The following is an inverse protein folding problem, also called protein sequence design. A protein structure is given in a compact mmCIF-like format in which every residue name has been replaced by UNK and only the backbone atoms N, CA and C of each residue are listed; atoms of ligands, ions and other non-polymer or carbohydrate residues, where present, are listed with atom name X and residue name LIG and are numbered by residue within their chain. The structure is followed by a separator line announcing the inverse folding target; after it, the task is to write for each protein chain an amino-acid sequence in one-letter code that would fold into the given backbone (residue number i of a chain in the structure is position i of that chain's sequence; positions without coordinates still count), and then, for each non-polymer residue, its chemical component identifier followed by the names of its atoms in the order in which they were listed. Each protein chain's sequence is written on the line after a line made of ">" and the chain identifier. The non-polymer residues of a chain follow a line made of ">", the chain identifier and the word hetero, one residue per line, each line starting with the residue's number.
data_IF_162072897875
#
_entry.id   IF_162072897875
#
_cell.length_a   1.000
_cell.length_b   1.000
_cell.length_c   1.000
_cell.angle_alpha   90.00
_cell.angle_beta   90.00
_cell.angle_gamma   90.00
#
_symmetry.space_group_name_H-M   'P 1'
#
loop_
_entity.id
_entity.type
_entity.pdbx_description
1 polymer ?
#
# COMPACT_ATOMS: atom_id res chain seq x y z
N UNK A 1 13.87 -1.60 10.38
CA UNK A 1 13.85 -2.00 9.23
C UNK A 1 13.31 -0.62 8.58
N UNK A 2 13.68 -0.38 7.55
CA UNK A 2 13.80 0.89 6.60
C UNK A 2 12.26 0.37 5.41
N UNK A 3 11.48 0.90 5.86
CA UNK A 3 10.38 0.55 4.87
C UNK A 3 9.91 1.76 3.60
N UNK A 4 8.94 1.64 2.41
CA UNK A 4 8.84 1.69 1.53
C UNK A 4 6.86 1.56 1.21
N UNK A 5 6.49 2.49 1.57
CA UNK A 5 5.18 2.06 0.78
C UNK A 5 4.10 2.80 0.27
N UNK A 6 3.72 1.48 -0.92
CA UNK A 6 2.84 2.47 -2.00
C UNK A 6 1.15 2.15 -1.96
N UNK A 7 0.80 2.95 -1.76
CA UNK A 7 -0.73 3.12 -2.04
C UNK A 7 -1.43 2.96 -3.22
N UNK A 8 -1.86 1.68 -3.89
CA UNK A 8 -2.85 2.29 -5.16
C UNK A 8 -4.20 2.29 -4.72
N UNK A 9 -4.28 4.16 -3.93
CA UNK A 9 -5.76 4.28 -3.71
C UNK A 9 -6.63 3.84 -4.02
N UNK A 10 -7.11 3.82 -5.18
CA UNK A 10 -8.27 3.77 -6.53
C UNK A 10 -8.54 2.06 -6.05
N UNK A 11 -7.69 1.68 -6.18
CA UNK A 11 -7.98 -0.23 -6.19
C UNK A 11 -8.40 -0.24 -4.87
N UNK A 12 -7.42 0.11 -3.69
CA UNK A 12 -7.64 -0.21 -2.05
C UNK A 12 -9.41 0.22 -2.26
N UNK A 13 -9.29 1.69 -2.39
CA UNK A 13 -11.10 2.35 -1.82
C UNK A 13 -12.06 1.68 -2.65
N UNK A 14 -12.14 1.20 -4.12
CA UNK A 14 -12.75 0.87 -4.54
C UNK A 14 -13.37 -1.04 -4.11
N UNK A 15 -12.21 -1.60 -3.66
CA UNK A 15 -12.24 -2.83 -2.84
C UNK A 15 -13.09 -3.00 -1.82
N UNK A 16 -12.62 -1.93 -0.66
CA UNK A 16 -12.98 -1.29 0.44
C UNK A 16 -14.51 -1.42 0.08
N UNK A 17 -14.84 -0.49 -0.59
CA UNK A 17 -16.64 -0.24 -0.96
C UNK A 17 -17.18 -1.13 -0.94
N UNK A 18 -16.84 -1.41 -2.17
CA UNK A 18 -17.40 -2.74 -2.28
C UNK A 18 -18.21 -3.72 -0.93
N UNK A 19 -17.12 -4.00 0.16
CA UNK A 19 -17.26 -4.54 1.43
C UNK A 19 -18.49 -3.51 2.30
N UNK A 20 -18.33 -2.58 2.24
CA UNK A 20 -18.82 -1.60 2.97
C UNK A 20 -18.44 0.05 3.10
N UNK A 21 -19.17 1.02 2.89
CA UNK A 21 -18.76 2.63 2.19
C UNK A 21 -18.06 2.94 3.18
N UNK A 22 -18.90 2.45 5.30
CA UNK A 22 -18.15 3.21 6.14
C UNK A 22 -16.88 2.90 6.02
N UNK A 23 -16.33 1.92 6.08
CA UNK A 23 -14.84 1.65 5.80
C UNK A 23 -14.08 1.72 4.84
N UNK A 24 -14.66 2.03 3.68
CA UNK A 24 -13.82 2.38 2.67
C UNK A 24 -13.38 4.01 2.98
N UNK A 25 -14.60 4.92 3.62
CA UNK A 25 -14.48 5.95 4.00
C UNK A 25 -13.37 5.95 5.60
N UNK A 26 -13.53 5.17 6.14
CA UNK A 26 -12.46 5.03 6.92
C UNK A 26 -11.18 5.09 6.82
N UNK A 27 -10.60 3.77 6.12
CA UNK A 27 -9.76 4.29 5.22
C UNK A 27 -9.19 5.42 4.87
N UNK A 28 -9.76 6.16 3.87
CA UNK A 28 -9.42 7.15 3.21
C UNK A 28 -9.45 8.70 4.08
N UNK A 29 -10.13 8.67 5.34
CA UNK A 29 -9.71 10.04 5.55
C UNK A 29 -8.93 9.69 7.06
N UNK A 30 -8.96 8.66 8.12
CA UNK A 30 -7.88 8.15 8.61
C UNK A 30 -6.95 6.89 8.32
N UNK A 31 -6.00 7.73 8.00
CA UNK A 31 -4.80 7.23 7.13
C UNK A 31 -3.93 7.13 8.60
N UNK A 32 -3.59 7.76 9.42
CA UNK A 32 -3.15 7.74 10.59
C UNK A 32 -3.25 6.41 11.54
N UNK A 33 -5.00 6.15 11.44
CA UNK A 33 -5.18 5.22 12.67
C UNK A 33 -4.68 3.82 11.45
N UNK A 34 -4.90 3.70 10.47
CA UNK A 34 -3.99 2.10 9.81
C UNK A 34 -2.18 2.24 9.89
N UNK A 35 -1.84 3.27 9.58
CA UNK A 35 -0.27 3.69 9.52
C UNK A 35 -0.12 3.44 11.05
N UNK A 36 -0.29 3.68 12.28
CA UNK A 36 0.08 2.99 13.66
C UNK A 36 0.01 1.71 13.42
N UNK A 37 -1.14 1.34 12.66
CA UNK A 37 -1.30 -0.20 12.78
C UNK A 37 -0.49 -1.00 12.32
N UNK A 38 0.68 -0.58 10.94
CA UNK A 38 1.24 -1.03 10.23
C UNK A 38 2.59 -1.22 11.43
N UNK A 39 2.78 -0.04 12.20
CA UNK A 39 3.83 0.28 12.80
C UNK A 39 4.13 -0.36 14.20
N UNK A 40 3.37 -0.82 14.35
CA UNK A 40 3.10 -1.31 16.05
C UNK A 40 2.47 -2.85 16.45
N UNK A 41 1.48 -2.72 15.44
CA UNK A 41 1.05 -4.17 15.06
C UNK A 41 1.12 -5.09 14.54
N UNK A 42 1.51 -4.95 13.10
CA UNK A 42 2.04 -5.77 12.00
C UNK A 42 2.85 -6.56 12.13
N UNK A 43 2.91 -7.75 11.34
CA UNK A 43 4.44 -8.31 12.19
C UNK A 43 5.39 -7.96 11.07
N UNK A 44 6.28 -8.31 11.17
CA UNK A 44 7.49 -7.62 10.07
C UNK A 44 7.86 -9.14 9.02
N UNK A 45 7.61 -9.08 7.83
CA UNK A 45 8.57 -10.26 6.48
C UNK A 45 9.75 -10.70 6.96
N UNK A 46 9.70 -12.21 7.14
CA UNK A 46 10.89 -12.95 7.57
C UNK A 46 11.92 -12.91 6.59
N UNK A 47 13.09 -13.09 6.60
CA UNK A 47 13.43 -12.97 8.09
C UNK A 47 13.88 -11.70 8.56
N UNK A 48 13.88 -11.49 9.99
CA UNK A 48 13.46 -10.11 10.79
C UNK A 48 14.29 -10.12 11.93
N UNK A 49 15.28 -9.15 12.68
CA UNK A 49 16.29 -9.38 13.44
C UNK A 49 14.69 -8.98 14.98
N UNK A 50 15.47 -10.02 15.89
CA UNK A 50 14.72 -9.78 17.21
C UNK A 50 14.73 -8.40 17.41
N UNK A 51 13.60 -7.71 17.90
CA UNK A 51 13.53 -6.06 18.62
C UNK A 51 13.28 -5.39 16.91
N UNK A 52 13.19 -5.80 15.99
CA UNK A 52 13.60 -5.10 15.37
C UNK A 52 11.98 -3.89 14.75
N UNK A 53 11.95 -3.04 14.81
CA UNK A 53 10.64 -2.03 14.25
C UNK A 53 10.70 -1.39 13.03
N UNK A 54 9.59 -1.60 12.22
CA UNK A 54 9.05 -0.77 11.17
C UNK A 54 9.48 0.83 11.18
N UNK A 55 9.83 1.32 10.03
CA UNK A 55 10.08 2.90 10.11
C UNK A 55 9.43 2.66 8.33
N UNK A 56 8.50 3.39 8.41
CA UNK A 56 8.05 3.56 7.22
C UNK A 56 8.76 5.09 6.56
N UNK A 57 9.53 5.28 5.82
CA UNK A 57 10.36 6.70 5.69
C UNK A 57 9.97 6.74 4.34
N UNK A 58 9.24 5.95 3.25
CA UNK A 58 8.54 6.71 1.73
C UNK A 58 7.37 6.04 1.92
N UNK A 59 6.22 6.89 1.56
CA UNK A 59 4.98 7.37 2.19
C UNK A 59 4.21 7.99 0.86
N UNK A 60 4.07 6.61 -0.04
CA UNK A 60 3.23 7.63 -1.24
C UNK A 60 1.99 6.67 -1.56
N UNK A 61 0.69 7.73 -2.32
CA UNK A 61 -0.57 7.43 -2.33
C UNK A 61 -0.53 8.00 -3.79
N UNK A 62 -1.39 6.51 -4.50
CA UNK A 62 -1.22 7.39 -5.93
C UNK A 62 -3.01 7.44 -6.23
N UNK A 63 -3.48 8.09 -6.30
CA UNK A 63 -4.93 8.36 -6.61
C UNK A 63 -5.28 9.01 -8.30
N UNK A 64 -6.78 9.02 -8.48
CA UNK A 64 -6.74 9.71 -9.13
C UNK A 64 -7.63 11.37 -9.07
N UNK A 65 -7.35 11.70 -9.42
CA UNK A 65 -7.39 13.49 -8.29
C UNK A 65 -8.95 13.73 -8.77
N UNK A 66 -9.70 13.51 -9.91
CA UNK A 66 -11.09 13.77 -10.56
C UNK A 66 -11.84 13.14 -10.05
N UNK A 67 -11.47 11.68 -9.21
CA UNK A 67 -12.38 11.09 -8.27
C UNK A 67 -12.18 11.39 -6.64
N UNK A 68 -11.35 11.51 -6.35
CA UNK A 68 -10.97 11.17 -4.89
C UNK A 68 -9.90 12.32 -4.54
N UNK A 69 -10.10 14.00 -5.09
CA UNK A 69 -9.16 14.95 -4.22
C UNK A 69 -9.62 15.12 -2.56
N UNK A 70 -10.77 14.98 -2.68
CA UNK A 70 -11.19 15.45 -1.20
C UNK A 70 -10.72 14.63 -0.34
N UNK A 71 -9.82 13.70 -0.46
CA UNK A 71 -9.02 12.92 0.54
C UNK A 71 -7.41 13.39 0.56
N UNK A 72 -7.28 14.17 -0.65
CA UNK A 72 -5.76 14.63 -0.51
C UNK A 72 -5.31 14.84 1.40
N UNK A 73 -6.18 16.03 1.55
CA UNK A 73 -6.14 16.78 2.84
C UNK A 73 -4.98 15.75 3.85
N UNK A 74 -6.22 14.24 4.35
CA UNK A 74 -5.76 13.21 5.52
C UNK A 74 -4.83 12.87 4.86
N UNK A 75 -4.43 12.31 4.14
CA UNK A 75 -2.97 11.46 3.36
C UNK A 75 -1.48 12.84 3.31
N UNK A 76 -1.93 13.56 3.24
CA UNK A 76 -1.00 15.11 3.60
C UNK A 76 -0.62 14.79 4.76
N UNK A 77 -1.48 14.65 5.59
CA UNK A 77 -1.46 15.10 7.05
C UNK A 77 -1.36 13.57 7.92
N UNK A 78 -1.03 12.65 6.91
CA UNK A 78 -0.21 11.60 7.83
C UNK A 78 1.24 11.35 6.65
N UNK A 79 1.51 12.50 6.24
CA UNK A 79 2.58 12.26 6.11
C UNK A 79 3.08 11.68 4.30
N UNK A 80 2.23 11.08 3.82
CA UNK A 80 2.10 10.69 2.41
C UNK A 80 2.46 12.15 1.49
N UNK A 81 3.00 11.61 -0.03
CA UNK A 81 3.38 12.12 -0.83
C UNK A 81 1.91 11.81 -1.63
N UNK A 82 1.29 12.44 -2.42
CA UNK A 82 0.44 11.99 -3.18
C UNK A 82 0.77 12.34 -5.06
N UNK A 83 0.53 11.21 -5.65
CA UNK A 83 0.60 11.02 -6.86
C UNK A 83 -0.17 11.27 -7.70
N UNK A 84 -0.73 12.44 -8.29
CA UNK A 84 -1.47 12.26 -9.28
C UNK A 84 -1.53 11.28 -10.60
N UNK A 85 -2.75 10.81 -10.50
CA UNK A 85 -2.84 9.92 -11.41
C UNK A 85 -4.26 9.89 -12.63
N UNK A 86 -4.50 10.93 -13.04
CA UNK A 86 -5.57 11.32 -13.77
C UNK A 86 -6.03 10.36 -15.07
N UNK A 87 -7.62 10.09 -15.50
CA UNK A 87 -7.71 8.80 -16.00
C UNK A 87 -6.69 9.41 -17.68
N UNK A 88 -6.76 8.62 -18.14
CA UNK A 88 -6.30 8.37 -19.76
C UNK A 88 -6.63 7.95 -20.62
N UNK A 89 -8.14 7.56 -20.51
CA UNK A 89 -8.83 7.32 -20.93
C UNK A 89 -10.80 8.02 -20.85
N UNK A 90 -11.58 8.24 -21.50
CA UNK A 90 -12.82 8.25 -21.67
C UNK A 90 -13.47 7.28 -20.66
N UNK A 91 -13.33 6.09 -20.41
CA UNK A 91 -13.31 4.97 -19.25
C UNK A 91 -13.11 5.03 -18.40
N UNK A 92 -12.07 6.09 -17.99
CA UNK A 92 -11.45 6.18 -16.65
C UNK A 92 -10.21 5.34 -16.24
N UNK A 93 -9.59 4.86 -17.18
CA UNK A 93 -8.42 3.96 -17.30
C UNK A 93 -7.08 4.87 -16.74
N UNK A 94 -6.46 4.85 -15.81
CA UNK A 94 -5.45 5.54 -15.31
C UNK A 94 -4.08 4.54 -15.58
N UNK A 95 -2.70 5.41 -15.53
CA UNK A 95 -1.37 4.84 -15.55
C UNK A 95 -1.33 4.21 -14.10
N UNK A 96 -2.13 3.84 -12.91
CA UNK A 96 -1.24 4.39 -11.73
C UNK A 96 -0.18 3.03 -11.37
N UNK A 97 -0.70 1.69 -11.91
CA UNK A 97 0.16 0.66 -11.97
C UNK A 97 1.74 0.85 -12.56
N UNK A 98 1.67 1.57 -13.72
CA UNK A 98 3.04 1.71 -14.59
C UNK A 98 3.90 2.92 -13.34
N UNK A 99 3.00 4.13 -13.03
CA UNK A 99 3.74 4.87 -11.70
C UNK A 99 4.22 4.38 -10.54
N UNK A 100 3.83 3.33 -9.87
CA UNK A 100 4.33 3.04 -9.00
C UNK A 100 5.34 2.31 -9.17
N UNK A 101 4.95 0.92 -10.31
CA UNK A 101 6.28 0.01 -10.62
C UNK A 101 7.53 0.71 -10.65
N UNK A 102 7.37 2.24 -11.74
CA UNK A 102 8.95 3.08 -11.87
C UNK A 102 9.47 3.19 -10.63
N UNK A 103 8.66 3.97 -10.15
CA UNK A 103 8.66 4.94 -8.26
C UNK A 103 9.26 3.57 -7.69
N UNK A 104 9.17 1.95 -7.72
CA UNK A 104 9.69 1.02 -6.75
C UNK A 104 11.11 0.85 -7.20
N UNK A 105 11.16 0.54 -8.72
CA UNK A 105 12.09 0.35 -9.33
C UNK A 105 13.40 1.34 -8.75
N UNK A 106 12.99 2.65 -9.10
CA UNK A 106 13.76 3.73 -8.86
C UNK A 106 14.39 3.73 -7.09
N UNK A 107 13.72 3.38 -6.32
CA UNK A 107 14.15 3.16 -5.08
C UNK A 107 15.21 2.25 -4.78
N UNK A 108 15.11 0.87 -5.94
CA UNK A 108 15.95 0.04 -5.57
C UNK A 108 17.61 0.66 -6.30
N UNK A 109 17.77 1.94 -6.83
CA UNK A 109 18.76 1.97 -7.12
C UNK A 109 19.67 3.76 -6.02
N UNK A 110 18.77 3.59 -5.26
CA UNK A 110 18.97 4.66 -4.26
C UNK A 110 19.93 4.26 -3.22
N UNK A 111 20.70 5.05 -2.55
CA UNK A 111 21.69 5.22 -1.35
C UNK A 111 21.47 4.20 -0.62
N UNK A 112 20.52 4.29 0.48
CA UNK A 112 19.44 3.84 1.20
C UNK A 112 18.79 2.40 0.95
N UNK A 113 18.96 2.34 1.36
CA UNK A 113 18.66 0.19 1.36
C UNK A 113 17.20 0.43 1.80
N UNK A 114 16.09 0.08 1.14
CA UNK A 114 14.65 -0.01 1.97
C UNK A 114 14.45 -1.98 1.79
N UNK A 115 14.49 -2.16 3.36
CA UNK A 115 14.48 -3.51 3.50
C UNK A 115 12.94 -4.33 2.66
N UNK A 116 11.98 -3.55 2.98
CA UNK A 116 10.23 -3.78 2.54
C UNK A 116 9.77 -3.14 1.87
N UNK A 117 9.31 -3.14 0.88
CA UNK A 117 8.40 -2.62 0.07
C UNK A 117 7.26 -3.39 0.33
N UNK A 118 6.32 -2.01 0.93
CA UNK A 118 4.85 -2.35 1.13
C UNK A 118 3.43 -2.00 -0.20
N UNK A 119 2.88 -3.17 -0.65
CA UNK A 119 2.37 -2.42 -1.84
C UNK A 119 0.62 -2.81 -1.16
N UNK A 120 -0.13 -1.51 -1.45
CA UNK A 120 -1.73 -1.89 -1.61
C UNK A 120 -2.29 -1.82 -2.55
N UNK A 121 -2.35 -2.69 -3.10
CA UNK A 121 -3.16 -2.84 -4.21
C UNK A 121 -3.72 -4.32 -4.75
N UNK A 122 -4.90 -5.28 -4.96
CA UNK A 122 -4.84 -6.11 -5.44
C UNK A 122 -4.70 -6.50 -6.93
N UNK A 123 -4.11 -5.75 -7.75
CA UNK A 123 -3.47 -5.80 -9.22
C UNK A 123 -2.34 -6.54 -9.00
N UNK A 124 -2.73 -7.54 -10.29
CA UNK A 124 -1.57 -9.31 -10.62
C UNK A 124 -1.14 -8.48 -11.15
N UNK A 125 -0.63 -7.29 -11.72
CA UNK A 125 -0.24 -6.40 -12.97
C UNK A 125 1.18 -5.82 -11.91
N UNK A 126 1.18 -6.21 -10.38
CA UNK A 126 2.59 -5.76 -9.86
C UNK A 126 3.46 -7.15 -9.78
N UNK A 127 2.85 -8.35 -10.25
CA UNK A 127 3.63 -9.54 -9.85
C UNK A 127 5.07 -9.32 -10.37
N UNK A 128 5.24 -8.95 -11.66
CA UNK A 128 6.54 -8.87 -12.12
C UNK A 128 7.58 -8.06 -10.77
N UNK A 129 6.97 -7.11 -10.04
CA UNK A 129 8.11 -6.15 -9.56
C UNK A 129 8.28 -6.72 -7.96
N UNK A 130 6.98 -7.55 -7.52
CA UNK A 130 7.17 -8.53 -6.24
C UNK A 130 8.79 -9.16 -6.62
N UNK A 131 8.81 -10.19 -7.61
CA UNK A 131 9.47 -10.99 -8.10
C UNK A 131 10.87 -10.25 -8.05
N UNK A 132 11.25 -8.86 -8.96
CA UNK A 132 12.43 -8.29 -9.28
C UNK A 132 12.74 -7.96 -7.61
N UNK A 133 11.83 -7.41 -6.78
CA UNK A 133 12.29 -7.38 -5.22
C UNK A 133 12.70 -8.64 -4.54
N UNK A 134 12.58 -9.25 -4.62
CA UNK A 134 12.83 -10.54 -4.32
C UNK A 134 13.96 -11.10 -4.21
N UNK A 135 14.73 -10.95 -5.73
CA UNK A 135 15.85 -10.92 -6.71
C UNK A 135 16.92 -10.16 -6.18
N UNK A 136 16.65 -8.82 -5.87
CA UNK A 136 16.74 -7.78 -5.12
C UNK A 136 17.15 -7.80 -3.55
N UNK A 137 16.92 -8.78 -2.92
CA UNK A 137 16.95 -9.01 -1.35
C UNK A 137 15.99 -7.87 -0.98
N UNK A 138 14.87 -7.45 -1.61
CA UNK A 138 13.99 -6.81 -0.74
C UNK A 138 12.56 -7.60 -0.15
N UNK A 139 11.78 -7.43 0.52
CA UNK A 139 10.90 -8.23 1.13
C UNK A 139 9.81 -7.42 0.79
N UNK A 140 8.52 -8.10 0.40
CA UNK A 140 7.66 -7.52 -0.04
C UNK A 140 6.53 -7.51 0.66
N UNK A 141 5.69 -6.86 1.16
CA UNK A 141 4.54 -6.70 2.06
C UNK A 141 2.91 -6.27 1.34
N UNK A 142 2.40 -7.04 1.17
CA UNK A 142 0.97 -6.74 0.40
C UNK A 142 -0.21 -6.69 1.22
N UNK A 143 -1.37 -5.86 0.76
CA UNK A 143 -2.48 -5.76 1.53
C UNK A 143 -3.59 -5.51 -0.67
N UNK A 144 -4.05 -7.00 -0.41
CA UNK A 144 -5.06 -6.89 -1.23
C UNK A 144 -6.62 -7.34 -0.91
N UNK A 145 -7.09 -6.35 -0.91
CA UNK A 145 -8.47 -6.46 -0.89
C UNK A 145 -9.63 -6.92 -1.89
N UNK A 146 -10.41 -7.71 -1.21
CA UNK A 146 -10.98 -8.65 -2.63
C UNK A 146 -10.32 -9.32 -3.06
N UNK A 147 -10.73 -9.90 -4.22
CA UNK A 147 -10.04 -11.25 -5.28
C UNK A 147 -8.64 -10.56 -5.70
N UNK A 148 -7.49 -11.56 -5.68
CA UNK A 148 -6.45 -11.78 -5.93
C UNK A 148 -5.82 -12.73 -6.42
N UNK A 149 -5.13 -12.59 -7.98
CA UNK A 149 -4.62 -14.11 -8.60
C UNK A 149 -4.25 -14.78 -7.44
N UNK A 150 -4.13 -16.49 -7.33
CA UNK A 150 -2.75 -16.67 -6.44
C UNK A 150 -1.66 -16.53 -6.70
N UNK A 151 -0.94 -16.45 -8.07
CA UNK A 151 0.43 -16.19 -7.98
C UNK A 151 0.81 -15.17 -7.75
N UNK A 152 0.21 -13.65 -7.68
CA UNK A 152 0.33 -12.64 -7.16
C UNK A 152 0.33 -12.53 -5.68
N UNK A 153 -0.42 -13.29 -4.60
CA UNK A 153 -0.42 -13.67 -3.30
C UNK A 153 0.74 -14.49 -3.04
N UNK A 154 1.06 -15.31 -4.18
CA UNK A 154 2.20 -16.37 -3.64
C UNK A 154 3.88 -15.15 -3.69
N UNK A 155 3.79 -13.80 -4.27
CA UNK A 155 4.83 -13.24 -4.73
C UNK A 155 5.42 -12.18 -3.17
N UNK A 156 4.34 -12.25 -2.73
CA UNK A 156 4.43 -11.66 -1.12
C UNK A 156 4.87 -12.28 -0.09
N UNK A 157 6.28 -11.94 0.68
CA UNK A 157 6.72 -12.55 1.58
C UNK A 157 5.98 -12.40 2.86
N UNK A 158 5.33 -11.52 2.67
CA UNK A 158 3.97 -11.22 4.12
C UNK A 158 2.66 -10.81 3.31
N UNK A 159 1.86 -11.53 3.71
CA UNK A 159 0.24 -11.18 3.20
C UNK A 159 -0.40 -10.31 4.07
N UNK A 160 -0.76 -9.04 4.31
CA UNK A 160 -1.79 -8.74 5.77
C UNK A 160 -2.93 -9.51 5.25
N UNK A 161 -3.59 -9.73 5.84
CA UNK A 161 -5.14 -10.79 6.08
C UNK A 161 -5.83 -9.53 5.93
N UNK A 162 -7.16 -9.38 5.23
CA UNK A 162 -7.81 -8.41 4.87
C UNK A 162 -9.05 -8.10 6.09
N UNK A 163 -9.60 -9.39 6.75
CA UNK A 163 -9.76 -9.15 8.15
C UNK A 163 -9.59 -8.25 8.68
N UNK A 164 -8.43 -8.79 9.59
CA UNK A 164 -7.62 -7.99 9.98
C UNK A 164 -7.21 -6.52 9.93
N UNK A 165 -6.63 -6.08 8.84
CA UNK A 165 -7.00 -4.85 8.51
C UNK A 165 -8.12 -4.18 8.68
N UNK A 166 -9.17 -5.02 8.05
CA UNK A 166 -10.41 -4.01 8.30
C UNK A 166 -10.82 -3.86 9.77
N UNK A 167 -10.62 -4.82 10.44
CA UNK A 167 -11.18 -4.92 12.02
C UNK A 167 -10.23 -4.01 13.02
N UNK A 168 -8.81 -4.38 12.45
CA UNK A 168 -7.98 -3.91 13.94
C UNK A 168 -7.40 -2.36 13.19
N UNK A 169 -6.80 -2.69 12.14
CA UNK A 169 -6.16 -1.06 11.60
C UNK A 169 -7.06 -0.09 11.50
N UNK A 170 -8.40 -0.12 10.82
CA UNK A 170 -9.28 0.58 10.27
C UNK A 170 -9.60 1.37 11.30
N UNK A 171 -10.07 0.45 12.83
CA UNK A 171 -10.51 1.11 14.14
C UNK A 171 -9.32 1.43 15.05
N UNK A 172 -8.21 1.23 14.39
CA UNK A 172 -6.99 1.29 15.68
C UNK A 172 -7.05 2.69 15.84
N UNK A 173 -7.23 3.24 17.33
CA UNK A 173 -7.18 4.53 17.91
C UNK A 173 -8.56 5.43 17.96
N UNK A 174 -9.24 4.72 17.99
CA UNK A 174 -10.93 4.85 18.02
C UNK A 174 -11.05 5.00 19.80
N UNK A 175 -10.14 4.46 20.31
CA UNK A 175 -10.71 4.35 21.77
C UNK A 175 -10.53 6.03 22.84
#
# INVERSE_FOLDING_TARGET
>A
MKSALFVDFDNVYSGLRRLDQGTADQFARMPSAWMNWLLESLELPAPARPGARRRILVRRCYLNPQAYQRFRPSFNLAGFEIVDCPPMTSEGKTSTDIHMVLDMVDLLQQETHYDEFMVFSADADFTPVLRKLRRWDRRTTVLAIGFSSAAYRASADLLIDQDDFVRKALTFGET
#
